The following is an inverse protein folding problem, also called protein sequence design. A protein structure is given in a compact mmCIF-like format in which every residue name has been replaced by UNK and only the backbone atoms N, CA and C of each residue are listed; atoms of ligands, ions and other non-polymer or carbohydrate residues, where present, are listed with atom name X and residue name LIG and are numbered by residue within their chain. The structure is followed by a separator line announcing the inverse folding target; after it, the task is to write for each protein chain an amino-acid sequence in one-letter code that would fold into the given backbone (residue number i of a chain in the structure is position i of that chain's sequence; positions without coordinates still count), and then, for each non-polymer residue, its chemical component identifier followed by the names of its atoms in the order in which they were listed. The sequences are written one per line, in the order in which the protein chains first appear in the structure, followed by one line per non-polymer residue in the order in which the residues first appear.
data_IF_656590071032
#
_entry.id   IF_656590071032
#
_cell.length_a   1.000
_cell.length_b   1.000
_cell.length_c   1.000
_cell.angle_alpha   90.00
_cell.angle_beta   90.00
_cell.angle_gamma   90.00
#
_symmetry.space_group_name_H-M   'P 1'
#
loop_
_entity.id
_entity.type
_entity.pdbx_description
1 polymer ?
#
# COMPACT_ATOMS: atom_id res chain seq x y z
N UNK A 1 5.38 6.04 18.49
CA UNK A 1 4.06 5.76 18.25
C UNK A 1 4.21 5.44 16.76
N UNK A 2 2.91 3.90 16.51
CA UNK A 2 2.56 3.98 15.32
C UNK A 2 1.60 4.90 14.19
N UNK A 3 1.94 4.90 13.24
CA UNK A 3 1.37 6.39 12.30
C UNK A 3 0.32 4.97 11.65
N UNK A 4 -1.06 5.31 11.88
CA UNK A 4 -1.79 4.63 10.49
C UNK A 4 -2.57 5.79 9.28
N UNK A 5 -1.78 5.79 8.21
CA UNK A 5 -1.94 6.72 6.88
C UNK A 5 -2.95 5.44 5.75
N UNK A 6 -3.88 6.11 5.34
CA UNK A 6 -5.18 5.18 4.63
C UNK A 6 -5.15 5.48 3.44
N UNK A 7 -5.07 4.92 1.79
CA UNK A 7 -4.80 5.60 0.60
C UNK A 7 -6.32 4.85 0.11
N UNK A 8 -6.25 5.05 -1.40
CA UNK A 8 -6.95 4.97 -2.12
C UNK A 8 -6.25 4.22 -3.12
N UNK A 9 -6.18 2.78 -3.33
CA UNK A 9 -5.69 2.05 -4.44
C UNK A 9 -6.80 1.51 -5.73
N UNK A 10 -6.95 1.67 -7.14
CA UNK A 10 -7.73 1.91 -7.95
C UNK A 10 -6.42 0.36 -8.80
N UNK A 11 -7.29 -0.55 -9.54
CA UNK A 11 -6.49 -1.84 -10.45
C UNK A 11 -7.04 -2.58 -9.73
N UNK A 12 -6.96 -3.08 -8.36
CA UNK A 12 -7.12 -4.10 -7.80
C UNK A 12 -8.04 -4.95 -8.30
N UNK A 13 -8.01 -6.33 -8.96
CA UNK A 13 -9.00 -7.06 -9.21
C UNK A 13 -9.03 -8.53 -8.53
N UNK A 14 -8.33 -8.97 -7.56
CA UNK A 14 -8.41 -10.20 -7.36
C UNK A 14 -7.51 -9.83 -6.16
N UNK A 15 -7.42 -10.95 -4.84
CA UNK A 15 -6.77 -10.81 -4.13
C UNK A 15 -5.16 -11.22 -3.60
N UNK A 16 -4.48 -11.45 -5.59
CA UNK A 16 -3.75 -12.01 -5.23
C UNK A 16 -3.22 -10.52 -5.74
N UNK A 17 -3.77 -9.63 -6.47
CA UNK A 17 -3.31 -7.98 -6.47
C UNK A 17 -3.18 -7.35 -5.24
N UNK A 18 -4.22 -8.10 -4.06
CA UNK A 18 -4.35 -7.09 -3.04
C UNK A 18 -3.00 -7.31 -2.17
N UNK A 19 -2.52 -8.82 -2.45
CA UNK A 19 -1.58 -9.45 -1.84
C UNK A 19 -0.52 -8.65 -1.73
N UNK A 20 -0.20 -8.63 -3.03
CA UNK A 20 1.47 -8.23 -4.11
C UNK A 20 1.66 -6.49 -3.68
N UNK A 21 0.61 -5.93 -3.66
CA UNK A 21 0.48 -4.43 -3.24
C UNK A 21 1.03 -4.29 -1.40
N UNK A 22 0.08 -5.57 -0.64
CA UNK A 22 0.48 -5.52 0.85
C UNK A 22 2.56 -5.76 0.96
N UNK A 23 2.45 -7.02 0.19
CA UNK A 23 4.21 -7.38 0.39
C UNK A 23 5.06 -5.95 0.02
N UNK A 24 4.85 -5.44 -1.03
CA UNK A 24 5.48 -4.33 -1.71
C UNK A 24 5.78 -3.13 -0.80
N UNK A 25 4.41 -2.90 -0.43
CA UNK A 25 4.51 -1.70 0.69
C UNK A 25 4.94 -1.88 2.03
N UNK A 26 4.73 -3.04 2.55
CA UNK A 26 5.10 -4.06 3.61
C UNK A 26 6.69 -3.37 3.90
N UNK A 27 7.20 -3.93 2.53
CA UNK A 27 9.02 -3.79 2.47
C UNK A 27 9.23 -2.08 2.46
N UNK A 28 8.67 -1.67 1.98
CA UNK A 28 8.91 0.42 2.32
C UNK A 28 9.68 0.56 3.69
N UNK A 29 11.01 1.08 4.11
CA UNK A 29 11.67 1.26 5.04
C UNK A 29 10.27 2.56 5.89
N UNK A 30 10.35 2.07 7.18
CA UNK A 30 9.58 2.84 8.22
C UNK A 30 8.35 2.25 8.15
N UNK A 31 8.07 1.29 7.15
CA UNK A 31 6.35 0.75 7.30
C UNK A 31 6.55 -0.52 8.11
N UNK A 32 5.31 -0.95 9.28
CA UNK A 32 5.30 -1.91 10.02
C UNK A 32 4.29 -2.65 9.65
N UNK A 33 3.30 -2.29 8.81
CA UNK A 33 2.32 -3.41 8.35
C UNK A 33 1.42 -2.48 7.32
N UNK A 34 1.42 -3.11 5.99
CA UNK A 34 0.37 -3.12 5.06
C UNK A 34 -1.03 -3.59 5.34
N UNK A 35 -1.94 -3.36 5.38
CA UNK A 35 -3.10 -3.63 4.88
C UNK A 35 -4.01 -3.38 3.89
N UNK A 36 -4.29 -4.41 2.72
CA UNK A 36 -4.98 -4.11 1.73
C UNK A 36 -6.51 -4.00 1.99
N UNK A 37 -7.45 -3.50 1.61
CA UNK A 37 -8.82 -4.07 1.53
C UNK A 37 -9.09 -4.02 0.16
N UNK A 38 -9.38 -5.16 -0.26
CA UNK A 38 -10.34 -5.25 -2.18
C UNK A 38 -11.07 -4.83 -2.29
N UNK A 39 -12.45 -4.88 -1.32
CA UNK A 39 -13.47 -4.64 -1.37
C UNK A 39 -13.63 -3.12 -1.76
N UNK A 40 -12.89 -2.84 -0.52
CA UNK A 40 -12.89 -1.25 -0.43
C UNK A 40 -12.37 -0.44 -1.23
N UNK A 41 -11.26 -0.82 -1.96
CA UNK A 41 -10.06 -0.26 -2.70
C UNK A 41 -8.98 0.77 -1.62
N UNK A 42 -8.78 0.11 -1.07
CA UNK A 42 -8.10 1.01 0.65
C UNK A 42 -7.03 0.14 0.70
N UNK A 43 -6.03 1.48 1.22
CA UNK A 43 -4.69 0.58 1.88
C UNK A 43 -4.29 1.32 2.52
N UNK A 44 -4.36 0.47 4.05
CA UNK A 44 -4.08 1.28 5.22
C UNK A 44 -2.41 1.27 5.97
N UNK A 45 -1.63 2.03 6.16
CA UNK A 45 -0.28 1.33 6.17
C UNK A 45 -0.31 2.28 7.42
N UNK A 46 0.68 1.03 8.09
CA UNK A 46 1.28 1.70 9.64
C UNK A 46 2.77 1.52 9.37
N UNK A 47 2.70 2.87 10.46
CA UNK A 47 4.40 2.80 10.26
C UNK A 47 5.19 3.69 11.84
N UNK A 48 6.15 3.71 11.68
CA UNK A 48 7.08 4.32 12.98
C UNK A 48 6.94 5.72 12.53
N UNK A 49 7.20 6.03 11.44
CA UNK A 49 7.74 7.40 11.68
C UNK A 49 6.67 7.62 9.97
N UNK A 50 6.86 9.14 9.67
CA UNK A 50 5.71 9.61 8.54
C UNK A 50 6.66 8.72 7.28
N UNK A 51 5.70 8.45 6.07
CA UNK A 51 6.47 7.41 5.04
C UNK A 51 5.75 8.26 3.96
N UNK A 52 6.79 8.78 2.97
CA UNK A 52 6.57 9.80 1.93
C UNK A 52 5.70 9.11 0.90
N UNK A 53 4.59 9.64 0.32
CA UNK A 53 3.35 9.37 -0.42
C UNK A 53 4.34 8.44 -1.73
N UNK A 54 5.61 9.04 -2.08
CA UNK A 54 6.29 8.77 -3.22
C UNK A 54 6.55 7.48 -3.29
N UNK A 55 6.88 7.05 -1.84
CA UNK A 55 7.77 5.98 -1.79
C UNK A 55 6.68 4.84 -1.74
N UNK A 56 5.45 5.41 -1.55
CA UNK A 56 3.90 4.01 -1.17
C UNK A 56 3.53 4.29 -2.56
N UNK A 57 3.82 5.60 -3.72
CA UNK A 57 3.16 5.33 -4.62
C UNK A 57 4.43 4.17 -5.61
N UNK A 58 5.94 4.38 -5.16
CA UNK A 58 6.72 3.49 -6.15
C UNK A 58 6.45 1.88 -5.88
N UNK A 59 6.22 1.84 -4.50
CA UNK A 59 5.92 0.08 -4.08
C UNK A 59 4.49 -0.73 -4.73
N UNK A 60 3.67 0.46 -4.54
CA UNK A 60 2.05 0.01 -5.57
C UNK A 60 2.32 -0.09 -6.76
N UNK A 61 3.39 0.75 -7.62
CA UNK A 61 3.88 0.35 -8.75
C UNK A 61 4.68 -0.72 -8.99
N UNK A 62 5.62 -0.67 -8.00
CA UNK A 62 6.63 -2.22 -8.21
C UNK A 62 5.33 -3.50 -8.52
N UNK A 63 4.28 -3.64 -7.35
CA UNK A 63 3.55 -4.92 -7.31
C UNK A 63 2.96 -4.77 -9.09
N UNK A 64 2.59 -3.27 -9.85
CA UNK A 64 2.19 -3.78 -10.62
C UNK A 64 1.57 -2.44 -11.04
N UNK A 65 1.77 -2.10 -12.55
CA UNK A 65 1.90 -1.10 -13.34
C UNK A 65 0.32 -0.23 -13.63
N UNK A 66 -0.48 -1.38 -13.30
CA UNK A 66 -1.94 -0.96 -13.64
C UNK A 66 -2.54 -0.45 -12.08
N UNK A 67 -2.09 -0.44 -11.45
CA UNK A 67 -2.51 0.00 -10.25
C UNK A 67 -2.19 1.75 -9.99
N UNK A 68 -3.03 2.27 -9.12
CA UNK A 68 -2.94 3.98 -9.19
C UNK A 68 -3.27 4.00 -7.62
N UNK A 69 -2.80 4.58 -6.98
CA UNK A 69 -2.59 5.16 -5.59
C UNK A 69 -2.94 6.70 -5.67
N UNK A 70 -4.04 7.01 -4.66
CA UNK A 70 -4.21 8.31 -4.30
C UNK A 70 -4.18 8.43 -2.44
#
# INVERSE_FOLDING_TARGET
MAMITSYTVSGMTCNHCAHAISEEVGAVPGVTEAAVNLEAGTLAVTSQAPVDFDRIAEAVYEAGEQYSVA
#
